data_IF_739758153934
#
_entry.id   IF_739758153934
#
_cell.length_a   1.000
_cell.length_b   1.000
_cell.length_c   1.000
_cell.angle_alpha   90.00
_cell.angle_beta   90.00
_cell.angle_gamma   90.00
#
_symmetry.space_group_name_H-M   'P 1'
#
loop_
_entity.id
_entity.type
_entity.pdbx_description
1 polymer ?
#
# COMPACT_ATOMS: atom_id res chain seq x y z
N UNK A 1 2.80 2.10 -3.25
CA UNK A 1 2.22 3.21 -2.61
C UNK A 1 1.84 3.72 -4.05
N UNK A 2 3.65 4.62 -4.19
CA UNK A 2 3.38 5.68 -5.56
C UNK A 2 2.77 5.02 -6.50
N UNK A 3 2.42 3.98 -7.23
CA UNK A 3 1.18 3.68 -8.01
C UNK A 3 0.00 3.88 -7.65
N UNK A 4 -0.40 4.22 -6.65
CA UNK A 4 -1.48 3.74 -6.51
C UNK A 4 -2.14 4.91 -5.81
N UNK A 5 -1.28 5.77 -4.96
CA UNK A 5 -1.60 7.24 -4.58
C UNK A 5 -0.61 8.13 -4.87
N UNK A 6 -0.50 9.79 -5.18
CA UNK A 6 0.12 10.58 -5.14
C UNK A 6 1.11 10.92 -3.85
N UNK A 7 2.68 10.50 -3.98
CA UNK A 7 3.60 11.07 -3.29
C UNK A 7 3.69 12.12 -2.43
N UNK A 8 3.17 13.42 -3.92
CA UNK A 8 3.46 14.61 -2.91
C UNK A 8 1.93 14.94 -2.50
N UNK A 9 0.68 14.84 -2.66
CA UNK A 9 -0.09 14.88 -1.93
C UNK A 9 -0.01 14.75 -0.13
N UNK A 10 0.49 16.25 0.72
CA UNK A 10 0.77 15.78 2.03
C UNK A 10 -0.22 16.25 3.04
N UNK A 11 -0.57 15.34 3.97
CA UNK A 11 -1.36 15.66 4.55
C UNK A 11 -1.21 17.33 6.10
N UNK A 12 0.41 17.65 6.17
CA UNK A 12 1.21 18.56 6.68
C UNK A 12 2.16 19.81 5.99
N UNK A 13 1.71 20.73 5.65
CA UNK A 13 2.48 21.94 5.57
C UNK A 13 3.81 22.02 5.52
N UNK A 14 4.66 21.36 6.79
CA UNK A 14 5.80 21.05 7.21
C UNK A 14 6.43 20.27 6.64
N UNK A 15 5.81 18.90 6.09
CA UNK A 15 6.31 17.88 5.94
C UNK A 15 7.00 18.23 4.16
N UNK A 16 8.14 18.21 3.84
CA UNK A 16 8.59 18.49 2.51
C UNK A 16 9.15 17.39 2.06
N UNK A 17 9.25 16.09 2.56
CA UNK A 17 9.32 15.00 2.12
C UNK A 17 8.64 13.89 2.12
N UNK A 18 8.51 12.92 1.07
CA UNK A 18 7.67 11.95 1.54
C UNK A 18 8.41 10.59 2.66
N UNK A 19 7.56 10.12 3.28
CA UNK A 19 8.03 9.03 4.71
C UNK A 19 7.33 8.03 4.25
N UNK A 20 8.67 6.65 3.61
CA UNK A 20 8.01 5.54 3.10
C UNK A 20 8.76 4.76 4.37
N UNK A 21 8.90 4.99 5.48
CA UNK A 21 8.81 4.05 6.68
C UNK A 21 7.66 4.36 7.10
N UNK A 22 6.80 2.88 7.10
CA UNK A 22 6.62 2.58 8.25
C UNK A 22 6.86 2.44 9.89
N UNK A 23 5.43 2.51 10.73
CA UNK A 23 5.54 2.05 11.73
C UNK A 23 6.48 0.75 12.54
N UNK A 24 6.88 -0.14 11.41
CA UNK A 24 7.49 -1.07 11.76
C UNK A 24 6.37 -2.49 12.78
N UNK A 25 5.01 -2.32 12.65
CA UNK A 25 4.51 -3.54 13.07
C UNK A 25 4.30 -4.78 12.35
N UNK A 26 4.64 -4.42 11.43
CA UNK A 26 4.59 -5.76 10.49
C UNK A 26 6.09 -5.84 9.45
N UNK A 27 6.48 -7.14 9.10
CA UNK A 27 7.48 -7.19 8.10
C UNK A 27 7.22 -7.53 6.73
N UNK A 28 5.51 -6.99 6.81
CA UNK A 28 5.69 -6.99 4.91
C UNK A 28 4.53 -5.50 4.99
N UNK A 29 4.37 -5.53 3.44
CA UNK A 29 3.12 -3.93 2.83
C UNK A 29 2.07 -4.81 3.07
N UNK A 30 1.21 -3.99 2.99
CA UNK A 30 -0.31 -4.13 2.89
C UNK A 30 -0.75 -3.50 1.38
N UNK A 31 -1.14 -4.42 1.08
CA UNK A 31 -1.99 -3.63 -0.75
C UNK A 31 -3.78 -3.81 -0.31
N UNK A 32 -4.36 -2.73 0.05
CA UNK A 32 -5.93 -2.83 0.31
C UNK A 32 -6.17 -2.90 -1.22
N UNK A 33 -7.91 -3.00 -0.76
CA UNK A 33 -8.31 -2.66 -2.58
C UNK A 33 -8.15 -4.05 -3.07
N UNK A 34 -7.50 -5.24 -3.24
CA UNK A 34 -7.56 -6.21 -4.39
C UNK A 34 -8.76 -6.71 -4.88
N UNK A 35 -9.11 -6.75 -5.76
CA UNK A 35 -10.14 -6.90 -6.45
C UNK A 35 -11.40 -6.69 -5.77
N UNK A 36 -11.33 -5.57 -5.34
CA UNK A 36 -12.52 -5.12 -4.57
C UNK A 36 -13.68 -3.73 -5.73
N UNK A 37 -14.49 -3.33 -5.39
CA UNK A 37 -15.28 -2.59 -6.25
C UNK A 37 -14.45 -1.29 -5.63
N UNK A 38 -13.71 -0.96 -5.94
CA UNK A 38 -12.83 0.57 -5.38
C UNK A 38 -12.08 1.07 -7.15
N UNK A 39 -12.18 2.08 -7.15
CA UNK A 39 -11.48 2.97 -8.24
C UNK A 39 -9.73 2.52 -8.54
N UNK A 40 -8.99 1.64 -7.35
CA UNK A 40 -7.85 1.48 -7.28
C UNK A 40 -7.32 0.17 -7.34
N UNK A 41 -8.56 -0.68 -7.21
CA UNK A 41 -8.32 -2.24 -7.26
C UNK A 41 -7.83 -2.45 -8.76
N UNK A 42 -7.66 -1.44 -9.79
CA UNK A 42 -7.69 -2.21 -10.80
C UNK A 42 -5.35 -1.32 -10.77
N UNK A 43 -5.10 -0.80 -10.21
CA UNK A 43 -3.80 -0.57 -9.75
C UNK A 43 -3.11 -1.05 -9.24
N UNK A 44 -3.84 -1.89 -8.40
CA UNK A 44 -3.48 -3.00 -7.28
C UNK A 44 -2.42 -3.84 -7.88
N UNK A 45 -3.01 -4.18 -9.12
CA UNK A 45 -2.32 -5.63 -10.00
C UNK A 45 -1.28 -4.97 -10.44
N UNK A 46 -0.99 -3.93 -10.68
CA UNK A 46 0.51 -3.33 -11.27
C UNK A 46 1.19 -3.23 -10.03
N UNK A 47 1.11 -2.78 -8.60
CA UNK A 47 1.37 -2.75 -7.45
C UNK A 47 1.58 -3.96 -7.31
N UNK A 48 1.29 -5.25 -7.62
CA UNK A 48 1.77 -6.75 -6.96
C UNK A 48 2.84 -7.21 -7.76
N UNK A 49 2.69 -6.81 -9.71
CA UNK A 49 3.92 -6.87 -10.14
C UNK A 49 5.45 -6.41 -9.69
N UNK A 50 5.13 -5.45 -9.23
CA UNK A 50 6.03 -4.38 -8.89
C UNK A 50 6.43 -5.03 -7.41
N UNK A 51 6.25 -5.15 -6.69
CA UNK A 51 6.73 -6.06 -5.64
C UNK A 51 7.22 -7.20 -5.35
N UNK A 52 6.53 -7.96 -6.29
CA UNK A 52 7.14 -9.18 -6.59
C UNK A 52 8.53 -8.97 -7.58
N UNK A 53 8.12 -8.33 -8.82
CA UNK A 53 9.58 -7.96 -8.87
C UNK A 53 10.83 -7.44 -8.46
N UNK A 54 10.80 -6.75 -7.22
CA UNK A 54 11.67 -5.87 -6.54
C UNK A 54 11.35 -6.81 -4.83
N UNK A 55 10.82 -8.32 -4.94
CA UNK A 55 11.19 -9.43 -3.82
C UNK A 55 10.55 -8.49 -2.43
N UNK A 56 10.09 -7.31 -2.69
CA UNK A 56 8.98 -6.45 -1.56
C UNK A 56 8.01 -7.44 -0.61
N UNK A 57 8.11 -8.41 0.47
CA UNK A 57 7.04 -8.78 1.19
C UNK A 57 5.81 -8.03 1.19
N UNK A 58 4.41 -8.83 0.73
CA UNK A 58 3.38 -7.84 0.81
C UNK A 58 2.44 -9.24 1.53
N UNK A 59 0.97 -8.52 1.34
CA UNK A 59 -0.31 -8.75 1.67
C UNK A 59 -1.46 -8.54 0.90
N UNK A 60 -2.22 -8.74 0.04
CA UNK A 60 -3.28 -8.19 -0.63
C UNK A 60 -4.26 -8.41 0.44
N UNK A 61 -5.24 -7.19 0.55
CA UNK A 61 -6.20 -7.66 1.04
C UNK A 61 -7.29 -6.89 0.07
N UNK A 62 -8.63 -7.80 0.71
CA UNK A 62 -10.45 -7.21 -0.08
C UNK A 62 -10.58 -6.04 0.73
N UNK A 63 -11.66 -5.49 0.14
CA UNK A 63 -12.21 -4.58 1.39
C UNK A 63 -12.96 -5.16 2.07
N UNK A 64 -13.45 -5.17 3.28
CA UNK A 64 -13.91 -5.95 4.98
C UNK A 64 -12.81 -6.87 5.23
N UNK A 65 -12.06 -7.20 4.60
CA UNK A 65 -10.80 -8.53 5.16
C UNK A 65 -10.10 -7.52 6.13
N UNK A 66 -9.47 -8.30 7.07
CA UNK A 66 -8.81 -8.01 8.31
C UNK A 66 -7.54 -8.71 8.57
N UNK A 67 -6.63 -7.83 9.58
CA UNK A 67 -5.43 -9.35 9.64
C UNK A 67 -5.61 -9.07 11.41
N UNK A 68 -5.50 -9.77 11.96
CA UNK A 68 -5.72 -10.17 13.12
C UNK A 68 -4.28 -10.64 13.97
N UNK A 69 -3.53 -9.71 15.08
CA UNK A 69 -2.37 -9.85 15.76
C UNK A 69 -2.78 -10.14 16.95
N UNK A 70 -2.47 -11.49 17.43
CA UNK A 70 -2.17 -11.78 18.81
C UNK A 70 -1.30 -11.74 20.00
#
# INVERSE_FOLDING_TARGET
MELVDDPNVKPYDSQKETIWDGVGILDYTILPHYKSDHPESGKVDEAIEYMTKNKIPFKTLRDGEVIIIE
#
